data_IF_648124861108
#
_entry.id   IF_648124861108
#
_cell.length_a   1.000
_cell.length_b   1.000
_cell.length_c   1.000
_cell.angle_alpha   90.00
_cell.angle_beta   90.00
_cell.angle_gamma   90.00
#
_symmetry.space_group_name_H-M   'P 1'
#
loop_
_entity.id
_entity.type
_entity.pdbx_description
1 polymer ?
#
# COMPACT_ATOMS: atom_id res chain seq x y z
N UNK A 1 32.23 11.28 15.36
CA UNK A 1 33.33 9.97 14.85
C UNK A 1 32.52 9.17 13.93
N UNK A 2 32.77 9.07 12.91
CA UNK A 2 32.40 7.82 12.29
C UNK A 2 32.64 6.85 12.79
N UNK A 3 31.48 5.87 13.20
CA UNK A 3 32.14 4.13 13.60
C UNK A 3 32.54 3.52 12.35
N UNK A 4 33.27 2.95 12.29
CA UNK A 4 34.34 2.19 11.24
C UNK A 4 33.06 0.72 10.36
N UNK A 5 31.95 1.70 10.11
CA UNK A 5 30.79 0.50 9.99
C UNK A 5 30.61 0.63 8.70
N UNK A 6 31.05 0.04 7.68
CA UNK A 6 30.76 -0.38 6.38
C UNK A 6 29.43 -0.26 5.94
N UNK A 7 29.17 1.06 5.25
CA UNK A 7 27.67 1.27 4.43
C UNK A 7 28.00 0.86 3.18
N UNK A 8 26.82 0.30 2.60
CA UNK A 8 26.90 0.22 1.65
C UNK A 8 25.66 1.22 0.91
N UNK A 9 25.12 1.58 -0.24
CA UNK A 9 24.48 2.29 -0.84
C UNK A 9 24.24 2.19 -2.38
N UNK A 10 23.15 1.40 -3.03
CA UNK A 10 22.99 1.24 -4.42
C UNK A 10 22.67 2.90 -4.83
N UNK A 11 23.53 3.67 -5.69
CA UNK A 11 22.87 4.72 -6.77
C UNK A 11 21.94 4.41 -7.07
N UNK A 12 21.45 3.23 -7.87
CA UNK A 12 20.21 3.20 -8.78
C UNK A 12 18.90 2.86 -8.14
N UNK A 13 19.17 1.79 -7.10
CA UNK A 13 17.37 1.63 -6.46
C UNK A 13 17.79 2.16 -5.44
N UNK A 14 18.61 2.94 -4.64
CA UNK A 14 18.39 3.34 -3.52
C UNK A 14 18.78 2.67 -1.98
N UNK A 15 18.99 1.60 -2.28
CA UNK A 15 18.87 0.46 -1.45
C UNK A 15 20.32 0.96 -0.62
N UNK A 16 20.36 1.01 0.66
CA UNK A 16 21.04 1.25 1.65
C UNK A 16 21.02 -0.26 2.93
N UNK A 17 22.61 -0.60 2.99
CA UNK A 17 22.74 -1.69 3.75
C UNK A 17 24.37 -1.87 4.54
N UNK A 18 24.04 -1.90 5.64
CA UNK A 18 25.39 -2.29 6.42
C UNK A 18 26.02 -3.14 5.74
N UNK A 19 27.43 -3.49 6.52
CA UNK A 19 28.73 -4.78 5.43
C UNK A 19 27.76 -6.31 5.75
N UNK A 20 27.36 -5.89 7.09
CA UNK A 20 27.00 -7.73 7.66
C UNK A 20 25.35 -7.83 6.79
N UNK A 21 24.43 -7.17 6.67
CA UNK A 21 23.17 -7.65 5.47
C UNK A 21 23.67 -7.80 4.79
N UNK A 22 24.81 -6.86 3.67
CA UNK A 22 25.50 -6.70 2.59
C UNK A 22 25.80 -8.27 2.56
N UNK A 23 26.59 -8.76 3.10
CA UNK A 23 27.61 -10.42 3.20
C UNK A 23 26.17 -11.34 2.98
N UNK A 24 24.81 -10.73 3.85
CA UNK A 24 23.90 -11.69 4.15
C UNK A 24 23.13 -12.42 2.59
N UNK A 25 23.26 -10.57 1.96
CA UNK A 25 22.32 -11.05 1.16
C UNK A 25 23.24 -11.58 -0.63
N UNK A 26 24.35 -11.47 -0.44
CA UNK A 26 25.44 -11.55 -1.75
C UNK A 26 25.54 -13.56 -1.40
N UNK A 27 26.05 -13.76 -0.38
CA UNK A 27 26.36 -14.91 0.17
C UNK A 27 26.04 -15.24 1.46
N UNK A 28 24.84 -16.14 1.48
CA UNK A 28 24.76 -16.70 2.95
C UNK A 28 25.82 -17.59 3.78
N UNK A 29 26.48 -17.83 3.32
CA UNK A 29 27.82 -19.19 3.94
C UNK A 29 28.59 -18.01 4.51
N UNK A 30 29.05 -17.06 3.36
CA UNK A 30 30.45 -16.21 4.08
C UNK A 30 29.86 -15.11 4.96
N UNK A 31 28.26 -14.88 5.35
CA UNK A 31 27.88 -14.67 6.11
C UNK A 31 28.19 -14.95 7.48
N UNK A 32 27.78 -15.97 7.41
CA UNK A 32 28.23 -17.23 8.93
C UNK A 32 29.43 -17.11 9.29
N UNK A 33 30.91 -17.12 8.20
CA UNK A 33 32.27 -16.95 8.57
C UNK A 33 32.83 -15.81 9.06
N UNK A 34 32.22 -14.78 8.21
CA UNK A 34 32.32 -13.22 8.55
C UNK A 34 31.33 -13.07 10.43
N UNK A 35 30.51 -13.64 10.48
CA UNK A 35 29.90 -13.79 12.47
C UNK A 35 30.88 -14.37 13.22
N UNK A 36 31.43 -15.46 12.51
CA UNK A 36 32.02 -16.24 13.07
C UNK A 36 33.68 -15.48 13.57
N UNK A 37 34.39 -14.89 12.49
CA UNK A 37 35.31 -14.11 12.47
C UNK A 37 34.95 -13.15 13.65
N UNK A 38 34.47 -12.37 13.59
CA UNK A 38 33.52 -10.84 14.71
C UNK A 38 33.95 -11.39 15.95
N UNK A 39 33.48 -12.67 16.09
CA UNK A 39 33.16 -13.23 17.40
C UNK A 39 33.88 -13.41 18.30
N UNK A 40 35.57 -14.09 17.14
CA UNK A 40 36.49 -14.65 17.74
C UNK A 40 37.63 -12.90 17.71
N UNK A 41 37.31 -12.02 17.01
CA UNK A 41 37.66 -10.64 17.39
C UNK A 41 37.27 -9.94 18.30
N UNK A 42 36.18 -10.39 19.37
CA UNK A 42 35.75 -9.81 20.70
C UNK A 42 35.05 -8.33 20.51
N UNK A 43 34.28 -8.36 19.10
CA UNK A 43 34.00 -7.25 18.63
C UNK A 43 32.74 -7.10 19.83
N UNK A 44 32.13 -6.13 20.50
CA UNK A 44 31.01 -6.39 20.81
C UNK A 44 29.37 -6.62 20.60
N UNK A 45 29.33 -7.87 20.56
CA UNK A 45 27.57 -8.21 20.71
C UNK A 45 27.16 -7.04 19.92
N UNK A 46 26.68 -6.57 18.65
CA UNK A 46 25.63 -5.24 18.15
C UNK A 46 24.29 -5.54 18.83
N UNK A 47 24.50 -4.94 19.69
CA UNK A 47 22.74 -4.33 20.21
C UNK A 47 21.73 -5.39 19.12
N UNK A 48 21.37 -6.16 20.12
CA UNK A 48 20.05 -7.16 19.24
C UNK A 48 19.56 -5.48 19.05
N UNK A 49 18.76 -5.67 17.62
CA UNK A 49 18.29 -4.64 17.42
C UNK A 49 16.95 -4.69 18.15
N UNK A 50 16.32 -4.03 19.13
CA UNK A 50 15.34 -3.98 20.08
C UNK A 50 14.51 -3.28 18.29
N UNK A 51 13.84 -4.54 17.98
CA UNK A 51 12.21 -4.25 17.63
C UNK A 51 11.73 -3.92 18.21
N UNK A 52 11.53 -2.26 18.45
CA UNK A 52 9.69 -2.06 19.34
C UNK A 52 8.87 -2.91 18.45
N UNK A 53 8.61 -4.12 18.76
CA UNK A 53 7.44 -4.58 18.21
C UNK A 53 6.38 -4.21 18.76
N UNK A 54 5.87 -2.65 18.64
CA UNK A 54 4.70 -2.06 18.80
C UNK A 54 3.99 -2.93 17.85
N UNK A 55 2.97 -4.00 18.66
CA UNK A 55 1.40 -4.68 17.96
C UNK A 55 1.06 -3.37 17.11
N UNK A 56 1.83 -3.36 15.44
CA UNK A 56 1.11 -2.97 14.30
C UNK A 56 -0.54 -3.40 15.12
N UNK A 57 -1.22 -2.16 15.64
CA UNK A 57 -2.75 -2.76 16.02
C UNK A 57 -2.58 -2.65 14.44
N UNK A 58 -3.69 -3.24 13.98
CA UNK A 58 -4.31 -3.31 12.62
C UNK A 58 -4.35 -1.74 12.34
N UNK A 59 -3.57 -1.51 11.18
CA UNK A 59 -3.64 -0.30 10.57
C UNK A 59 -4.78 -0.04 10.08
N UNK A 60 -5.76 1.18 10.95
CA UNK A 60 -6.73 1.42 10.28
C UNK A 60 -6.31 2.17 8.88
N UNK A 61 -6.98 1.49 8.75
CA UNK A 61 -7.25 1.66 6.70
C UNK A 61 -8.08 2.81 6.65
N UNK A 62 -7.67 3.80 5.99
CA UNK A 62 -8.28 4.89 6.14
C UNK A 62 -9.66 4.74 5.57
N UNK A 63 -9.58 3.24 4.71
CA UNK A 63 -11.56 2.80 4.66
C UNK A 63 -12.04 2.96 5.61
N UNK A 64 -11.54 2.79 7.09
CA UNK A 64 -12.37 2.40 8.32
C UNK A 64 -14.11 2.99 8.51
N UNK A 65 -13.21 4.25 8.46
CA UNK A 65 -13.95 5.87 8.57
C UNK A 65 -14.98 6.15 7.43
N UNK A 66 -15.07 4.95 5.80
CA UNK A 66 -16.11 4.98 4.88
C UNK A 66 -17.19 4.00 5.22
N UNK A 67 -18.41 3.80 4.44
CA UNK A 67 -19.53 3.20 4.32
C UNK A 67 -18.93 2.38 3.14
N UNK A 68 -19.34 1.47 3.03
CA UNK A 68 -18.82 0.55 1.85
C UNK A 68 -20.51 0.59 1.22
N UNK A 69 -20.56 0.30 0.12
CA UNK A 69 -21.82 0.74 -0.87
C UNK A 69 -22.39 -0.40 -0.45
N UNK A 70 -22.28 -2.20 0.20
CA UNK A 70 -23.79 -2.30 0.92
C UNK A 70 -24.27 -2.01 2.02
N UNK A 71 -23.41 -1.44 2.90
CA UNK A 71 -23.77 -0.70 3.62
C UNK A 71 -24.67 0.72 3.77
N UNK A 72 -24.87 1.56 2.42
CA UNK A 72 -26.01 1.83 2.25
C UNK A 72 -27.21 1.54 1.46
N UNK A 73 -28.46 2.35 1.88
CA UNK A 73 -29.65 2.24 1.55
C UNK A 73 -29.86 2.25 0.28
N UNK A 74 -30.53 1.05 -0.48
CA UNK A 74 -30.99 1.23 -1.81
C UNK A 74 -31.05 2.27 -2.72
N UNK A 75 -31.74 3.38 -2.24
CA UNK A 75 -31.93 4.32 -2.89
C UNK A 75 -30.89 5.43 -2.57
N UNK A 76 -30.00 5.06 -2.08
CA UNK A 76 -28.56 5.96 -2.24
C UNK A 76 -28.18 6.21 -3.39
N UNK A 77 -27.66 7.58 -4.03
CA UNK A 77 -27.65 7.35 -4.93
C UNK A 77 -25.96 6.79 -5.55
N UNK A 78 -24.96 6.76 -4.94
CA UNK A 78 -23.70 5.88 -4.93
C UNK A 78 -24.30 4.17 -5.23
N UNK A 79 -25.02 3.77 -4.72
CA UNK A 79 -25.67 2.56 -4.68
C UNK A 79 -26.50 2.40 -5.83
N UNK A 80 -27.61 3.41 -6.29
CA UNK A 80 -27.64 3.32 -7.47
C UNK A 80 -26.87 3.65 -8.94
N UNK A 81 -25.77 4.13 -8.50
CA UNK A 81 -24.78 4.23 -9.63
C UNK A 81 -23.89 2.87 -10.01
N UNK A 82 -23.85 2.45 -8.61
CA UNK A 82 -22.86 0.87 -8.69
C UNK A 82 -23.99 -0.24 -9.43
N UNK A 83 -25.06 -0.26 -9.40
CA UNK A 83 -26.36 -0.87 -9.93
C UNK A 83 -26.36 -0.47 -11.18
N UNK A 84 -26.33 0.28 -11.48
CA UNK A 84 -26.91 1.01 -13.44
C UNK A 84 -25.65 0.76 -13.43
N UNK A 85 -24.15 -0.10 -12.86
CA UNK A 85 -23.12 -0.15 -13.80
C UNK A 85 -23.21 -1.56 -13.71
N UNK A 86 -24.13 -2.24 -13.25
CA UNK A 86 -24.41 -3.46 -13.48
C UNK A 86 -22.95 -4.92 -12.51
N UNK A 87 -22.21 -3.81 -11.69
CA UNK A 87 -21.45 -4.09 -10.80
C UNK A 87 -22.31 -5.57 -9.82
N UNK A 88 -21.54 -6.74 -9.85
CA UNK A 88 -22.29 -7.77 -8.97
C UNK A 88 -22.13 -7.46 -7.78
N UNK A 89 -22.94 -7.48 -6.74
CA UNK A 89 -23.62 -7.75 -5.38
C UNK A 89 -22.81 -7.94 -4.46
N UNK A 90 -21.94 -8.68 -4.96
CA UNK A 90 -20.89 -9.46 -4.04
C UNK A 90 -19.61 -8.82 -3.70
N UNK A 91 -19.48 -7.81 -4.91
CA UNK A 91 -18.57 -6.79 -4.83
C UNK A 91 -18.77 -5.48 -4.06
N UNK A 92 -19.69 -5.81 -3.77
CA UNK A 92 -20.41 -4.14 -3.10
C UNK A 92 -20.50 -3.85 -1.41
N UNK A 93 -19.36 -4.91 -0.41
CA UNK A 93 -18.58 -4.81 0.81
C UNK A 93 -16.87 -4.41 0.42
N UNK A 94 -16.55 -4.87 -0.98
CA UNK A 94 -15.47 -4.03 -1.46
C UNK A 94 -15.25 -2.51 -2.65
N UNK A 95 -16.43 -1.93 -1.91
CA UNK A 95 -16.66 -0.69 -2.76
C UNK A 95 -16.67 0.52 -1.87
N UNK A 96 -16.19 1.50 -1.90
CA UNK A 96 -16.27 2.47 -0.67
C UNK A 96 -17.32 4.03 -1.17
N UNK A 97 -18.48 4.34 -0.55
CA UNK A 97 -18.55 6.14 -0.88
C UNK A 97 -17.89 7.13 -0.04
N UNK A 98 -17.60 7.78 -0.34
CA UNK A 98 -16.74 9.19 0.12
C UNK A 98 -17.46 10.52 -0.34
N UNK A 99 -18.15 10.91 0.70
CA UNK A 99 -18.40 12.35 0.28
C UNK A 99 -17.55 13.18 0.09
N UNK A 100 -16.51 13.33 0.80
CA UNK A 100 -15.34 14.23 0.54
C UNK A 100 -13.97 13.86 0.46
N UNK A 101 -14.10 13.83 -1.19
CA UNK A 101 -12.97 12.70 -1.33
C UNK A 101 -11.42 13.86 -1.00
N UNK A 102 -11.49 15.19 -1.22
CA UNK A 102 -10.20 15.83 -1.41
C UNK A 102 -9.99 15.90 0.37
N UNK A 103 -11.01 15.75 1.52
CA UNK A 103 -10.29 15.85 2.69
C UNK A 103 -10.18 14.54 3.20
N UNK A 104 -10.53 12.85 2.86
CA UNK A 104 -9.74 11.92 3.26
C UNK A 104 -8.40 11.78 2.12
N UNK A 105 -7.99 12.63 0.57
CA UNK A 105 -7.37 12.56 0.19
C UNK A 105 -6.18 13.28 1.38
N UNK A 106 -6.23 14.05 1.47
CA UNK A 106 -5.37 15.51 2.28
C UNK A 106 -5.13 14.63 3.82
N UNK A 107 -6.34 13.57 4.29
CA UNK A 107 -5.48 12.98 5.48
C UNK A 107 -4.33 12.19 5.21
N UNK A 108 -3.69 11.93 4.15
CA UNK A 108 -2.53 11.00 3.59
C UNK A 108 -1.55 11.68 2.92
N UNK A 109 -2.41 12.55 1.89
CA UNK A 109 -1.03 13.61 1.01
C UNK A 109 -1.77 15.49 1.48
N UNK A 110 -1.13 15.54 2.74
CA UNK A 110 -1.59 17.21 3.10
C UNK A 110 -1.46 18.21 2.01
N UNK A 111 -2.53 19.00 1.52
CA UNK A 111 -2.51 19.96 1.10
C UNK A 111 -2.09 19.61 -0.52
N UNK A 112 -2.83 18.28 -1.04
CA UNK A 112 -3.32 17.91 -2.39
C UNK A 112 -4.30 18.48 -3.06
N UNK A 113 -5.25 18.53 -2.35
CA UNK A 113 -6.68 19.22 -3.00
C UNK A 113 -6.79 20.25 -2.34
N UNK A 114 -7.22 20.97 -3.26
CA UNK A 114 -8.00 22.32 -2.88
C UNK A 114 -9.60 22.36 -1.99
N UNK A 115 -10.05 23.39 -1.94
CA UNK A 115 -11.39 23.40 -1.43
C UNK A 115 -12.53 23.19 -2.19
N UNK A 116 -12.66 22.82 -3.32
CA UNK A 116 -13.76 22.10 -4.25
C UNK A 116 -13.16 20.73 -4.02
N UNK A 117 -14.61 20.24 -3.20
CA UNK A 117 -14.34 18.59 -2.74
C UNK A 117 -15.83 17.89 -3.33
N UNK A 118 -15.65 16.85 -3.44
CA UNK A 118 -16.91 16.06 -4.62
C UNK A 118 -17.18 14.64 -4.10
N UNK A 119 -17.97 13.90 -4.08
CA UNK A 119 -18.25 12.57 -3.98
C UNK A 119 -18.01 11.79 -4.74
N UNK A 120 -17.10 10.85 -3.85
CA UNK A 120 -16.72 9.64 -5.37
C UNK A 120 -16.79 8.29 -4.82
N UNK A 121 -16.91 7.34 -5.78
CA UNK A 121 -16.77 6.14 -5.59
C UNK A 121 -15.20 5.69 -5.00
N UNK A 122 -14.99 4.74 -4.41
CA UNK A 122 -13.51 4.53 -3.94
C UNK A 122 -13.30 3.02 -3.89
N UNK A 123 -12.44 2.93 -5.05
CA UNK A 123 -12.21 1.24 -5.64
C UNK A 123 -10.65 1.05 -4.97
N UNK A 124 -10.55 0.43 -3.95
CA UNK A 124 -8.98 0.42 -3.20
C UNK A 124 -8.04 -1.16 -4.05
N UNK A 125 -6.99 -0.66 -3.67
CA UNK A 125 -5.86 -1.42 -4.34
C UNK A 125 -5.46 -1.65 -3.20
N UNK A 126 -5.08 -3.54 -3.32
CA UNK A 126 -4.50 -4.10 -2.07
C UNK A 126 -3.62 -4.93 -3.14
N UNK A 127 -2.13 -4.92 -2.43
CA UNK A 127 -1.15 -6.33 -2.88
C UNK A 127 -1.64 -7.63 -2.49
N UNK A 128 -1.01 -8.78 -2.91
CA UNK A 128 -0.95 -10.20 -2.96
C UNK A 128 -0.90 -10.52 -1.19
N UNK A 129 -0.85 -9.85 -0.04
CA UNK A 129 -0.61 -9.54 1.22
C UNK A 129 -2.28 -9.64 1.68
N UNK A 130 -3.06 -8.54 0.85
CA UNK A 130 -3.87 -7.92 1.39
C UNK A 130 -4.00 -6.77 2.18
N UNK A 131 -2.70 -6.04 1.36
CA UNK A 131 -2.34 -4.86 2.29
C UNK A 131 -2.59 -3.44 1.32
N UNK A 132 -3.70 -2.49 2.15
CA UNK A 132 -3.93 -1.54 1.24
C UNK A 132 -2.78 -0.72 0.68
N UNK A 133 -2.71 -0.47 -0.59
CA UNK A 133 -1.45 0.35 -1.05
C UNK A 133 -1.70 1.68 -1.69
N UNK A 134 -3.04 1.69 -2.58
CA UNK A 134 -3.72 2.88 -3.16
C UNK A 134 -4.70 3.11 -3.13
N UNK A 135 -5.90 3.92 -3.44
CA UNK A 135 -7.43 3.67 -3.74
C UNK A 135 -7.66 4.54 -4.94
N UNK A 136 -8.73 4.33 -5.82
CA UNK A 136 -8.99 5.23 -6.73
C UNK A 136 -10.16 5.70 -6.51
N UNK A 137 -10.64 7.12 -6.36
CA UNK A 137 -11.98 7.87 -6.42
C UNK A 137 -12.32 7.90 -7.44
N UNK A 138 -13.58 7.65 -8.27
CA UNK A 138 -14.30 7.68 -9.14
C UNK A 138 -15.67 8.41 -9.03
N UNK A 139 -15.20 9.74 -9.99
CA UNK A 139 -16.54 10.96 -9.88
C UNK A 139 -17.67 10.00 -10.33
N UNK A 140 -18.87 10.64 -9.74
CA UNK A 140 -20.22 10.03 -9.94
C UNK A 140 -20.48 10.52 -11.18
N UNK A 141 -20.47 12.21 -11.25
CA UNK A 141 -21.02 12.70 -12.62
C UNK A 141 -19.72 13.31 -13.77
N UNK A 142 -19.92 14.58 -14.12
CA UNK A 142 -19.45 15.06 -15.14
C UNK A 142 -17.83 15.71 -14.41
N UNK A 143 -17.60 15.38 -13.14
CA UNK A 143 -16.43 16.32 -12.28
C UNK A 143 -15.56 15.56 -13.26
N UNK A 144 -14.05 16.13 -13.38
CA UNK A 144 -12.65 16.23 -13.78
C UNK A 144 -11.52 16.59 -12.44
N UNK A 145 -10.78 15.69 -12.88
CA UNK A 145 -10.10 14.04 -13.25
C UNK A 145 -11.72 13.40 -13.02
N UNK A 146 -12.22 12.74 -14.18
CA UNK A 146 -13.20 11.21 -13.93
C UNK A 146 -12.62 10.15 -12.92
N UNK A 147 -11.22 9.95 -12.48
CA UNK A 147 -10.54 9.09 -12.04
C UNK A 147 -9.50 9.57 -11.54
N UNK A 148 -9.17 9.71 -9.95
CA UNK A 148 -8.44 9.83 -9.43
C UNK A 148 -7.54 9.04 -8.42
N UNK A 149 -6.34 8.27 -8.54
CA UNK A 149 -5.59 7.53 -8.14
C UNK A 149 -4.74 7.79 -6.72
N UNK A 150 -4.83 7.75 -5.64
CA UNK A 150 -3.90 8.02 -4.64
C UNK A 150 -3.13 6.80 -4.45
N UNK A 151 -1.97 6.81 -4.25
CA UNK A 151 -1.17 6.16 -3.51
C UNK A 151 -0.50 6.19 -2.40
N UNK A 152 -0.63 4.99 -1.32
CA UNK A 152 -0.58 5.26 -0.13
C UNK A 152 1.36 4.60 -0.08
N UNK A 153 1.73 3.68 -0.93
CA UNK A 153 2.97 2.83 -0.96
C UNK A 153 3.55 3.48 -2.45
N UNK A 154 4.54 4.12 -2.66
CA UNK A 154 4.45 4.88 -4.54
C UNK A 154 5.59 3.52 -4.56
N UNK A 155 6.13 2.68 -3.93
CA UNK A 155 7.32 1.55 -4.40
C UNK A 155 6.33 0.74 -5.72
N UNK A 156 4.91 0.73 -5.43
CA UNK A 156 3.50 -0.43 -5.52
C UNK A 156 3.37 0.42 -6.96
N UNK A 157 2.91 -1.17 -7.58
CA UNK A 157 2.61 -0.77 -9.61
C UNK A 157 0.85 -0.61 -9.24
N UNK A 158 0.64 0.31 -9.94
CA UNK A 158 -0.78 0.56 -9.58
C UNK A 158 -1.67 -0.97 -10.64
N UNK A 159 -1.74 -2.19 -10.36
CA UNK A 159 -2.17 -3.10 -10.25
C UNK A 159 -3.60 -3.13 -9.21
N UNK A 160 -4.88 -3.38 -10.13
CA UNK A 160 -6.14 -3.76 -9.11
C UNK A 160 -6.13 -5.33 -9.96
N UNK A 161 -6.82 -5.55 -8.09
CA UNK A 161 -7.38 -7.05 -8.05
C UNK A 161 -5.77 -8.21 -8.50
N UNK A 162 -4.81 -7.98 -7.79
CA UNK A 162 -3.93 -8.38 -7.42
C UNK A 162 -3.80 -9.59 -6.25
N UNK A 163 -4.12 -9.00 -4.91
CA UNK A 163 -4.76 -10.01 -3.89
C UNK A 163 -5.80 -10.80 -4.44
N UNK A 164 -6.66 -11.21 -5.64
CA UNK A 164 -7.18 -12.58 -6.01
C UNK A 164 -7.01 -13.08 -7.15
N UNK A 165 -5.56 -12.59 -7.58
CA UNK A 165 -5.06 -13.87 -9.06
C UNK A 165 -4.57 -14.97 -8.85
N UNK A 166 -5.02 -16.03 -8.98
CA UNK A 166 -4.48 -17.49 -9.00
C UNK A 166 -3.44 -17.68 -10.20
N UNK A 167 -2.49 -17.63 -9.88
CA UNK A 167 -1.30 -17.55 -10.29
C UNK A 167 -1.37 -19.33 -11.29
N UNK A 168 -1.78 -19.74 -10.96
CA UNK A 168 -1.92 -21.71 -11.53
C UNK A 168 -2.80 -21.19 -12.54
N UNK A 169 -3.58 -20.32 -13.02
CA UNK A 169 -4.65 -20.43 -13.91
C UNK A 169 -4.25 -19.02 -15.05
N UNK A 170 -5.58 -19.18 -16.40
CA UNK A 170 -5.10 -18.30 -17.19
C UNK A 170 -5.44 -16.94 -16.64
N UNK A 171 -4.72 -15.80 -17.03
CA UNK A 171 -5.17 -14.46 -16.07
C UNK A 171 -5.51 -13.47 -17.55
N UNK A 172 -6.53 -13.08 -16.96
CA UNK A 172 -7.10 -12.07 -18.03
C UNK A 172 -6.53 -10.52 -17.42
N UNK A 173 -5.97 -9.94 -18.48
CA UNK A 173 -5.73 -8.51 -18.27
C UNK A 173 -6.48 -7.28 -18.76
N UNK A 174 -7.03 -5.92 -18.35
CA UNK A 174 -8.06 -5.14 -18.97
C UNK A 174 -7.21 -4.09 -18.44
N UNK A 175 -7.99 -3.02 -19.30
CA UNK A 175 -7.66 -1.77 -19.22
C UNK A 175 -8.65 -0.78 -17.92
N UNK A 176 -7.83 -0.51 -16.68
CA UNK A 176 -9.10 0.39 -15.88
C UNK A 176 -9.70 -0.83 -14.72
N UNK A 177 -10.13 -0.23 -13.77
CA UNK A 177 -10.57 -1.20 -12.94
C UNK A 177 -12.60 -1.27 -13.30
#
# INVERSE_FOLDING_TARGET
RVKNDMFFKCHNCGMGQNLANFIKFVDPKMYSEYLLERYKKGAPATPKPQFDFKPVFEDQTILDDLKSIKQLDDEHPAKQYVIGRKIPSEFYDKLYFCDKFGALVNKVKPKTYGDKDHPRLIIPFYDTTGKLFAFQGRAFGKEQPKYLTVKLDENKQKVYGLERVNFQRPIFITEGP
#
